data_IF_953064103992
#
_entry.id   IF_953064103992
#
_cell.length_a   1.000
_cell.length_b   1.000
_cell.length_c   1.000
_cell.angle_alpha   90.00
_cell.angle_beta   90.00
_cell.angle_gamma   90.00
#
_symmetry.space_group_name_H-M   'P 1'
#
loop_
_entity.id
_entity.type
_entity.pdbx_description
1 polymer ?
#
# COMPACT_ATOMS: atom_id res chain seq x y z
N UNK A 1 -17.11 -14.51 -34.33
CA UNK A 1 -18.10 -13.14 -34.34
C UNK A 1 -17.93 -13.14 -32.72
N UNK A 2 -17.72 -12.13 -32.07
CA UNK A 2 -17.48 -12.16 -30.82
C UNK A 2 -19.22 -12.56 -29.91
N UNK A 3 -19.24 -12.97 -28.66
CA UNK A 3 -20.58 -12.94 -28.08
C UNK A 3 -21.22 -11.94 -27.81
N UNK A 4 -19.77 -10.95 -27.89
CA UNK A 4 -19.67 -9.78 -27.19
C UNK A 4 -19.93 -8.74 -27.56
N UNK A 5 -19.93 -8.25 -28.82
CA UNK A 5 -19.25 -7.22 -29.95
C UNK A 5 -18.93 -5.99 -29.61
N UNK A 6 -20.07 -5.44 -28.61
CA UNK A 6 -19.85 -3.93 -27.79
C UNK A 6 -18.16 -4.17 -26.74
N UNK A 7 -18.21 -5.03 -25.93
CA UNK A 7 -17.12 -5.04 -25.25
C UNK A 7 -15.56 -5.40 -25.69
N UNK A 8 -15.93 -6.14 -27.02
CA UNK A 8 -14.56 -6.07 -27.75
C UNK A 8 -14.40 -4.90 -28.83
N UNK A 9 -15.32 -4.18 -28.81
CA UNK A 9 -15.27 -2.47 -29.30
C UNK A 9 -14.28 -2.02 -28.39
N UNK A 10 -14.81 -2.05 -27.04
CA UNK A 10 -14.35 -1.36 -26.29
C UNK A 10 -13.15 -2.04 -25.47
N UNK A 11 -12.73 -3.09 -25.68
CA UNK A 11 -11.36 -3.32 -25.51
C UNK A 11 -9.92 -3.22 -26.69
N UNK A 12 -10.62 -3.08 -28.02
CA UNK A 12 -10.05 -2.41 -28.95
C UNK A 12 -9.84 -0.80 -28.80
N UNK A 13 -10.57 -0.19 -28.35
CA UNK A 13 -10.48 1.23 -28.11
C UNK A 13 -9.43 1.79 -27.25
N UNK A 14 -9.52 0.24 -25.96
CA UNK A 14 -8.29 0.36 -24.90
C UNK A 14 -6.77 -0.23 -25.76
N UNK A 15 -7.04 -1.05 -26.20
CA UNK A 15 -5.51 -0.95 -27.21
C UNK A 15 -5.13 -0.11 -27.82
N UNK A 16 -5.87 0.68 -28.31
CA UNK A 16 -5.50 1.63 -29.50
C UNK A 16 -4.64 3.05 -28.25
N UNK A 17 -5.71 3.01 -27.25
CA UNK A 17 -5.11 3.94 -26.56
C UNK A 17 -3.90 3.48 -25.68
N UNK A 18 -3.30 2.54 -25.78
CA UNK A 18 -2.62 1.58 -24.70
C UNK A 18 -2.48 1.68 -23.75
N UNK A 19 -3.87 1.12 -23.38
CA UNK A 19 -4.66 1.38 -21.52
C UNK A 19 -5.19 -0.27 -21.61
N UNK A 20 -4.76 -1.19 -22.64
CA UNK A 20 -4.98 -2.69 -22.28
C UNK A 20 -4.09 -3.27 -20.89
N UNK A 21 -4.37 -4.43 -20.02
CA UNK A 21 -3.76 -4.94 -19.11
C UNK A 21 -3.64 -6.32 -19.16
N UNK A 22 -2.55 -7.00 -18.94
CA UNK A 22 -2.41 -8.61 -18.86
C UNK A 22 -2.37 -9.45 -17.92
N UNK A 23 -2.53 -10.07 -17.57
CA UNK A 23 -2.06 -11.31 -16.43
C UNK A 23 -1.04 -11.89 -17.01
N UNK A 24 0.22 -11.55 -16.39
CA UNK A 24 1.23 -12.39 -16.96
C UNK A 24 1.39 -13.63 -15.66
N UNK A 25 2.03 -14.93 -15.90
CA UNK A 25 2.58 -15.98 -15.07
C UNK A 25 4.02 -15.59 -14.97
N UNK A 26 4.40 -15.49 -13.40
CA UNK A 26 5.66 -15.02 -12.63
C UNK A 26 5.97 -16.48 -11.88
N UNK A 27 6.94 -16.91 -12.17
CA UNK A 27 7.41 -18.03 -11.34
C UNK A 27 8.74 -17.40 -10.14
N UNK A 28 9.08 -18.29 -8.95
CA UNK A 28 9.87 -17.42 -8.35
C UNK A 28 11.23 -18.20 -8.49
N UNK A 29 12.53 -17.75 -8.49
CA UNK A 29 13.74 -18.62 -8.10
C UNK A 29 13.52 -18.81 -6.77
N UNK A 30 14.03 -20.31 -6.62
CA UNK A 30 14.31 -20.89 -5.13
C UNK A 30 15.47 -20.06 -5.06
N UNK A 31 15.87 -19.77 -3.18
CA UNK A 31 16.82 -19.05 -2.91
C UNK A 31 16.70 -17.38 -2.91
N UNK A 32 16.33 -16.70 -4.20
CA UNK A 32 16.37 -15.21 -4.58
C UNK A 32 15.29 -14.77 -3.45
N UNK A 33 15.12 -14.71 -2.88
CA UNK A 33 13.76 -14.63 -2.19
C UNK A 33 12.86 -13.24 -2.63
N UNK A 34 12.18 -13.81 -3.94
CA UNK A 34 11.11 -13.17 -4.32
C UNK A 34 12.37 -11.90 -5.22
N UNK A 35 13.50 -11.98 -5.30
CA UNK A 35 14.48 -10.22 -5.60
C UNK A 35 14.58 -11.01 -7.61
N UNK A 36 14.66 -12.33 -7.66
CA UNK A 36 14.72 -12.62 -9.07
C UNK A 36 13.48 -13.42 -9.29
N UNK A 37 12.86 -12.87 -10.26
CA UNK A 37 11.85 -14.47 -11.08
C UNK A 37 12.20 -14.09 -12.63
N UNK A 38 11.54 -15.29 -12.54
CA UNK A 38 11.31 -16.13 -14.25
C UNK A 38 9.45 -15.47 -14.74
N UNK A 39 9.75 -14.46 -16.12
CA UNK A 39 8.35 -14.25 -16.87
C UNK A 39 8.51 -14.64 -18.47
N UNK A 40 7.89 -15.54 -18.50
CA UNK A 40 8.17 -15.90 -20.28
C UNK A 40 9.18 -16.07 -20.63
N UNK A 41 9.66 -17.21 -19.67
CA UNK A 41 11.39 -17.87 -19.78
C UNK A 41 12.18 -16.80 -19.31
N UNK A 42 12.18 -15.95 -19.32
CA UNK A 42 12.99 -15.19 -19.16
C UNK A 42 13.40 -14.55 -17.48
N UNK A 43 14.35 -14.67 -17.11
CA UNK A 43 15.04 -14.26 -15.94
C UNK A 43 15.40 -12.65 -15.82
N UNK A 44 14.31 -12.21 -14.77
CA UNK A 44 14.55 -10.79 -14.50
C UNK A 44 14.53 -10.23 -12.97
N UNK A 45 15.14 -9.34 -12.72
CA UNK A 45 15.20 -8.56 -11.63
C UNK A 45 13.98 -7.66 -11.47
N UNK A 46 13.50 -8.46 -10.04
CA UNK A 46 11.73 -7.39 -9.42
C UNK A 46 12.40 -6.53 -8.93
N UNK A 47 11.85 -5.33 -9.74
CA UNK A 47 11.86 -3.84 -9.01
C UNK A 47 10.71 -3.39 -8.83
N UNK A 48 9.18 -4.70 -9.04
CA UNK A 48 8.26 -3.82 -8.94
C UNK A 48 7.28 -5.04 -7.58
N UNK A 49 7.83 -5.55 -6.74
CA UNK A 49 7.32 -5.71 -5.62
C UNK A 49 7.23 -5.16 -4.61
N UNK A 50 6.34 -5.41 -4.01
CA UNK A 50 5.90 -4.36 -2.57
C UNK A 50 6.61 -5.36 -1.32
N UNK A 51 7.45 -6.30 -1.49
CA UNK A 51 7.86 -7.33 -0.27
C UNK A 51 9.05 -6.56 0.09
N UNK A 52 8.97 -5.26 0.82
CA UNK A 52 9.81 -4.57 1.26
C UNK A 52 11.06 -5.03 1.64
N UNK A 53 10.38 -5.61 2.94
CA UNK A 53 11.55 -6.30 4.54
C UNK A 53 12.00 -7.74 3.27
N UNK A 54 11.08 -8.34 2.60
CA UNK A 54 11.64 -9.69 1.83
C UNK A 54 11.14 -10.54 2.94
N UNK A 55 10.30 -10.34 3.80
CA UNK A 55 9.47 -11.41 4.62
C UNK A 55 8.27 -12.72 3.92
N UNK A 56 8.10 -12.34 2.91
CA UNK A 56 7.17 -13.65 1.84
C UNK A 56 8.46 -14.80 1.97
N UNK A 57 9.52 -14.97 2.16
CA UNK A 57 10.49 -16.33 2.45
C UNK A 57 11.06 -16.55 3.38
N UNK A 58 10.55 -15.42 4.84
CA UNK A 58 11.41 -15.66 5.71
C UNK A 58 10.96 -17.10 6.40
N UNK A 59 12.02 -17.98 6.62
CA UNK A 59 11.73 -19.34 7.21
C UNK A 59 10.88 -19.56 8.64
N UNK A 60 10.72 -18.61 9.11
CA UNK A 60 10.45 -18.46 10.54
C UNK A 60 8.51 -17.89 10.28
N UNK A 61 8.27 -17.30 9.20
CA UNK A 61 6.98 -16.99 8.71
C UNK A 61 6.67 -18.07 7.98
N UNK A 62 7.55 -19.02 7.47
CA UNK A 62 6.78 -20.30 6.76
C UNK A 62 7.11 -21.58 7.45
N UNK A 63 7.14 -21.71 8.78
CA UNK A 63 7.58 -22.50 9.73
C UNK A 63 6.06 -21.92 10.66
N UNK A 64 5.60 -20.85 10.86
CA UNK A 64 4.56 -20.14 11.63
C UNK A 64 3.42 -20.79 10.93
N UNK A 65 3.59 -20.40 9.83
CA UNK A 65 2.28 -21.18 8.98
C UNK A 65 2.33 -22.42 9.01
N UNK A 66 3.11 -23.36 8.42
CA UNK A 66 2.90 -24.98 8.34
C UNK A 66 2.55 -25.35 9.75
N UNK A 67 3.28 -24.99 10.71
CA UNK A 67 2.44 -25.50 12.00
C UNK A 67 0.96 -24.89 12.30
N UNK A 68 0.23 -24.40 12.30
CA UNK A 68 -1.47 -23.46 12.68
C UNK A 68 -1.98 -24.33 11.67
N UNK A 69 -1.22 -24.18 10.31
CA UNK A 69 -2.26 -25.52 9.12
C UNK A 69 -2.52 -26.29 9.65
N UNK A 70 -1.41 -27.07 10.20
CA UNK A 70 -1.69 -28.42 11.25
C UNK A 70 -2.62 -29.03 12.30
N UNK A 71 -2.37 -27.44 12.62
CA UNK A 71 -3.47 -27.61 14.40
C UNK A 71 -5.07 -26.94 13.92
N UNK A 72 -4.94 -25.86 13.12
CA UNK A 72 -6.33 -25.20 12.86
C UNK A 72 -6.80 -25.73 11.59
N UNK A 73 -6.16 -26.51 10.57
CA UNK A 73 -6.77 -26.67 9.27
C UNK A 73 -6.59 -25.23 8.29
N UNK A 74 -6.78 -25.52 7.14
CA UNK A 74 -6.47 -24.70 5.64
C UNK A 74 -7.25 -23.44 5.61
N UNK A 75 -8.80 -23.41 6.66
CA UNK A 75 -9.83 -22.71 6.51
C UNK A 75 -10.06 -21.62 7.65
N UNK A 76 -10.62 -20.83 7.79
CA UNK A 76 -11.58 -20.41 8.49
C UNK A 76 -12.84 -20.64 8.51
N UNK A 77 -13.63 -21.06 7.54
CA UNK A 77 -14.90 -21.80 7.20
C UNK A 77 -16.56 -21.37 7.47
N UNK A 78 -16.24 -19.91 8.22
CA UNK A 78 -17.28 -18.94 8.59
C UNK A 78 -16.92 -17.61 8.79
N UNK A 79 -17.74 -16.78 8.85
CA UNK A 79 -17.19 -15.40 9.41
C UNK A 79 -17.13 -15.29 10.77
N UNK A 80 -16.22 -14.25 10.93
CA UNK A 80 -15.71 -14.14 12.25
C UNK A 80 -16.99 -14.02 13.65
N UNK A 81 -17.90 -13.79 13.33
CA UNK A 81 -18.78 -13.21 14.12
C UNK A 81 -19.87 -15.14 14.26
N UNK A 82 -19.29 -15.77 13.69
CA UNK A 82 -20.03 -17.40 13.58
C UNK A 82 -19.10 -17.96 14.45
N UNK A 83 -18.40 -18.90 13.52
CA UNK A 83 -17.23 -19.92 13.98
C UNK A 83 -15.75 -19.41 13.91
N UNK A 84 -15.76 -18.20 12.92
CA UNK A 84 -14.23 -18.10 12.16
C UNK A 84 -13.07 -17.43 13.10
N UNK A 85 -13.58 -16.86 14.58
CA UNK A 85 -12.96 -16.18 15.05
C UNK A 85 -11.75 -16.88 16.06
N UNK A 86 -11.11 -18.10 15.32
CA UNK A 86 -10.42 -18.92 16.08
C UNK A 86 -9.19 -18.17 17.12
N UNK A 87 -8.56 -19.04 17.48
CA UNK A 87 -7.99 -18.15 19.11
C UNK A 87 -6.55 -17.49 18.61
N UNK A 88 -5.73 -17.87 17.30
CA UNK A 88 -4.74 -17.22 17.22
C UNK A 88 -5.29 -15.92 16.36
N UNK A 89 -6.76 -15.15 16.21
CA UNK A 89 -6.87 -14.01 16.04
C UNK A 89 -6.37 -13.13 17.23
N UNK A 90 -7.39 -13.21 18.22
CA UNK A 90 -7.08 -12.51 19.67
C UNK A 90 -5.70 -12.34 19.67
N UNK A 91 -4.66 -13.06 19.48
CA UNK A 91 -3.04 -13.49 19.86
C UNK A 91 -2.52 -12.02 18.75
N UNK A 92 -2.70 -12.61 17.91
CA UNK A 92 -2.42 -11.58 16.29
C UNK A 92 -2.70 -10.16 16.37
N UNK A 93 -3.67 -9.88 17.16
CA UNK A 93 -4.68 -8.62 17.19
C UNK A 93 -3.83 -8.07 18.10
N UNK A 94 -3.69 -8.73 19.04
CA UNK A 94 -2.88 -8.32 20.65
C UNK A 94 -1.79 -7.86 20.34
N UNK A 95 -0.92 -8.59 19.57
CA UNK A 95 0.80 -8.55 19.19
C UNK A 95 0.48 -7.05 18.08
N UNK A 96 -0.82 -6.59 16.97
CA UNK A 96 -0.31 -6.08 16.20
C UNK A 96 -0.58 -4.64 17.17
N UNK A 97 -1.76 -4.77 17.93
CA UNK A 97 -2.06 -3.32 18.92
C UNK A 97 -1.24 -2.52 19.78
N UNK A 98 -0.26 -3.31 20.63
CA UNK A 98 1.03 -3.50 20.82
C UNK A 98 2.08 -2.74 20.15
N UNK A 99 2.45 -3.36 19.01
CA UNK A 99 3.37 -3.04 17.86
C UNK A 99 3.13 -1.64 17.59
N UNK A 100 1.74 -1.07 17.17
CA UNK A 100 0.98 0.11 17.06
C UNK A 100 1.15 0.69 17.92
N UNK A 101 1.40 0.76 19.35
CA UNK A 101 0.66 1.63 21.06
C UNK A 101 -0.60 1.90 20.87
N UNK A 102 -1.42 0.79 20.09
CA UNK A 102 -3.07 1.22 20.28
C UNK A 102 -3.76 0.53 21.34
N UNK A 103 -5.17 0.40 21.49
CA UNK A 103 -5.88 -0.36 22.43
C UNK A 103 -6.31 -1.54 22.01
N UNK A 104 -6.45 -1.35 21.02
CA UNK A 104 -6.91 -2.81 20.28
C UNK A 104 -7.18 -2.33 18.79
N UNK A 105 -6.82 -3.66 18.24
CA UNK A 105 -6.53 -3.97 16.54
C UNK A 105 -7.57 -5.13 16.17
N UNK A 106 -7.84 -4.87 14.75
CA UNK A 106 -9.27 -5.32 14.19
C UNK A 106 -8.47 -6.13 12.44
N UNK A 107 -8.44 -7.53 12.48
CA UNK A 107 -7.84 -8.18 11.35
C UNK A 107 -8.95 -8.29 10.26
N UNK A 108 -8.88 -7.67 8.77
CA UNK A 108 -9.03 -7.64 7.51
C UNK A 108 -8.98 -8.70 6.56
N UNK A 109 -9.47 -9.08 5.77
CA UNK A 109 -9.27 -9.75 4.38
C UNK A 109 -8.23 -9.14 3.96
N UNK A 110 -8.13 -7.64 3.58
CA UNK A 110 -7.27 -6.97 2.76
C UNK A 110 -7.41 -5.65 3.33
N UNK A 111 -6.60 -4.94 2.57
CA UNK A 111 -6.14 -3.16 2.99
C UNK A 111 -8.23 -2.46 2.01
N UNK A 112 -8.07 -2.93 1.14
CA UNK A 112 -9.55 -2.57 0.17
C UNK A 112 -10.26 -2.39 1.00
N UNK A 113 -11.21 -4.13 1.53
CA UNK A 113 -11.99 -3.88 2.44
C UNK A 113 -11.64 -3.54 3.69
N UNK A 114 -10.62 -3.19 4.12
CA UNK A 114 -10.81 -2.41 5.37
C UNK A 114 -10.94 -0.92 5.68
N UNK A 115 -10.25 -0.55 4.06
CA UNK A 115 -10.61 1.10 3.59
C UNK A 115 -12.29 1.30 3.83
N UNK A 116 -12.80 0.40 3.00
CA UNK A 116 -14.35 0.59 2.48
C UNK A 116 -15.27 -0.09 3.63
N UNK A 117 -14.75 -0.51 4.79
CA UNK A 117 -15.64 -0.93 5.43
C UNK A 117 -15.28 -0.40 7.27
N UNK A 118 -14.56 0.85 7.27
CA UNK A 118 -13.96 1.78 8.10
C UNK A 118 -14.66 2.65 7.81
N UNK A 119 -14.57 3.16 6.59
CA UNK A 119 -15.48 4.64 5.98
C UNK A 119 -16.60 4.34 5.68
N UNK A 120 -17.02 3.31 5.11
CA UNK A 120 -18.77 3.33 5.38
C UNK A 120 -19.81 3.21 6.67
N UNK A 121 -18.71 2.87 7.84
CA UNK A 121 -19.32 2.23 9.13
C UNK A 121 -19.12 4.06 9.52
N UNK A 122 -18.15 4.91 9.27
CA UNK A 122 -18.03 5.92 9.86
C UNK A 122 -19.01 7.06 9.96
N UNK A 123 -19.06 7.26 8.08
CA UNK A 123 -19.51 8.17 7.88
C UNK A 123 -20.28 7.57 7.04
N UNK A 124 -21.95 8.29 7.01
CA UNK A 124 -23.21 7.99 6.12
C UNK A 124 -23.39 9.30 5.47
N UNK A 125 -24.60 9.29 4.72
CA UNK A 125 -25.21 10.61 3.38
C UNK A 125 -25.47 11.47 4.31
N UNK A 126 -25.52 11.39 6.16
CA UNK A 126 -25.48 12.83 6.76
C UNK A 126 -24.34 13.39 6.95
N UNK A 127 -22.89 12.78 6.95
CA UNK A 127 -21.82 12.57 7.22
C UNK A 127 -21.45 13.92 6.04
N UNK A 128 -19.45 13.89 6.05
CA UNK A 128 -18.84 14.44 5.05
C UNK A 128 -16.89 13.72 4.61
N UNK A 129 -16.95 13.62 3.82
CA UNK A 129 -15.23 12.88 4.13
C UNK A 129 -14.88 14.01 3.46
N UNK A 130 -13.25 14.60 3.95
CA UNK A 130 -12.22 15.06 3.18
C UNK A 130 -11.03 14.11 3.16
N UNK A 131 -10.79 13.92 1.39
CA UNK A 131 -9.86 13.00 1.04
C UNK A 131 -8.96 14.11 0.30
N UNK A 132 -7.47 13.53 0.17
CA UNK A 132 -6.82 13.90 -1.05
C UNK A 132 -7.23 13.16 -2.04
N UNK A 133 -6.61 14.23 -3.04
CA UNK A 133 -6.92 13.72 -4.13
C UNK A 133 -6.33 12.51 -4.91
N UNK A 134 -4.98 12.21 -4.78
CA UNK A 134 -4.23 11.14 -4.62
C UNK A 134 -4.09 9.84 -3.95
N UNK A 135 -5.53 9.88 -3.23
CA UNK A 135 -5.83 8.53 -1.98
C UNK A 135 -5.62 7.29 -2.95
N UNK A 136 -5.33 6.33 -2.24
CA UNK A 136 -5.63 4.78 -2.95
C UNK A 136 -6.87 4.44 -3.32
N UNK A 137 -7.77 3.94 -4.61
CA UNK A 137 -8.65 3.43 -5.26
C UNK A 137 -9.65 2.89 -4.03
N UNK A 138 -9.11 2.21 -3.05
CA UNK A 138 -10.33 1.91 -1.89
C UNK A 138 -10.90 3.12 -0.95
N UNK A 139 -10.33 3.89 -0.94
CA UNK A 139 -10.65 5.17 -0.55
C UNK A 139 -12.00 5.91 -0.83
N UNK A 140 -11.44 6.33 -1.98
CA UNK A 140 -12.46 6.97 -2.74
C UNK A 140 -13.85 5.78 -3.26
N UNK A 141 -13.35 4.50 -2.95
CA UNK A 141 -14.74 3.70 -3.72
C UNK A 141 -15.95 3.63 -1.90
N UNK A 142 -14.90 3.52 -0.68
CA UNK A 142 -14.85 3.81 0.47
C UNK A 142 -15.99 4.68 0.84
N UNK A 143 -15.74 6.17 0.06
CA UNK A 143 -16.14 7.34 0.38
C UNK A 143 -17.58 7.51 -0.40
N UNK A 144 -17.40 6.76 -2.22
CA UNK A 144 -18.89 6.63 -2.93
C UNK A 144 -19.70 5.86 -2.03
N UNK A 145 -19.30 4.65 -2.14
CA UNK A 145 -20.42 3.74 -1.08
C UNK A 145 -21.13 4.10 0.22
N UNK A 146 -20.37 5.29 1.03
CA UNK A 146 -21.02 5.76 1.85
C UNK A 146 -22.19 6.61 1.89
N UNK A 147 -22.23 7.37 0.89
CA UNK A 147 -22.77 8.34 0.53
C UNK A 147 -22.34 9.16 0.69
N UNK A 148 -21.96 9.30 1.48
CA UNK A 148 -21.56 11.10 2.33
C UNK A 148 -20.96 12.28 1.20
N UNK A 149 -21.15 13.58 1.46
CA UNK A 149 -20.59 14.32 1.02
C UNK A 149 -19.04 14.56 0.63
N UNK A 150 -18.80 14.47 -0.24
CA UNK A 150 -17.31 13.93 -0.71
C UNK A 150 -16.69 15.04 -1.32
N UNK A 151 -15.69 15.86 -0.47
CA UNK A 151 -14.46 16.90 -0.61
C UNK A 151 -13.43 16.62 -1.06
N UNK A 152 -12.57 16.67 -2.19
CA UNK A 152 -11.27 16.31 -2.17
C UNK A 152 -10.56 17.72 -2.08
N UNK A 153 -9.68 17.68 -1.34
CA UNK A 153 -8.69 18.51 -1.73
C UNK A 153 -7.19 18.10 -2.98
N UNK A 154 -6.52 19.07 -2.94
CA UNK A 154 -5.52 19.01 -3.40
C UNK A 154 -4.36 18.03 -2.72
N UNK A 155 -3.15 17.43 -3.81
CA UNK A 155 -2.62 16.66 -3.44
C UNK A 155 -1.59 17.66 -1.99
N UNK A 156 -1.43 17.08 -0.84
CA UNK A 156 -0.93 17.39 0.39
C UNK A 156 -1.01 19.28 0.64
N UNK A 157 -2.19 19.71 0.16
CA UNK A 157 -2.46 21.18 0.12
C UNK A 157 -3.34 21.26 1.85
N UNK A 158 -2.85 21.66 2.72
CA UNK A 158 -3.28 21.19 4.03
C UNK A 158 -4.58 23.51 4.01
N UNK A 159 -4.06 23.86 3.46
CA UNK A 159 -4.49 25.18 3.12
C UNK A 159 -5.92 24.49 2.50
N UNK A 160 -6.23 24.23 1.45
CA UNK A 160 -7.19 24.26 1.16
C UNK A 160 -8.13 22.66 1.67
N UNK A 161 -7.75 22.16 2.46
CA UNK A 161 -8.10 20.92 3.11
C UNK A 161 -8.78 21.88 4.06
N UNK A 162 -8.09 22.81 4.75
CA UNK A 162 -8.89 23.86 5.82
C UNK A 162 -9.38 24.75 5.47
N UNK A 163 -10.03 25.22 4.19
CA UNK A 163 -10.52 26.10 3.70
C UNK A 163 -11.93 25.50 3.06
N UNK A 164 -11.79 23.72 3.14
CA UNK A 164 -13.01 23.10 3.07
C UNK A 164 -14.01 22.59 4.19
N UNK A 165 -13.18 22.24 4.58
CA UNK A 165 -13.71 22.24 6.65
C UNK A 165 -14.26 23.41 6.89
N UNK A 166 -13.85 24.21 7.03
CA UNK A 166 -14.64 26.04 7.44
C UNK A 166 -15.23 26.28 6.54
N UNK A 167 -15.98 25.91 4.95
CA UNK A 167 -16.81 26.22 4.33
C UNK A 167 -17.51 25.48 4.39
N UNK A 168 -17.49 24.07 5.05
CA UNK A 168 -18.68 22.95 5.22
C UNK A 168 -19.34 22.85 6.24
N UNK A 169 -18.29 23.59 7.92
CA UNK A 169 -18.85 23.75 9.32
C UNK A 169 -20.07 23.97 9.23
N UNK A 170 -20.49 22.85 10.14
CA UNK A 170 -21.77 22.73 10.76
C UNK A 170 -23.12 22.22 9.82
N UNK A 171 -22.83 21.50 8.21
CA UNK A 171 -24.08 21.37 7.55
C UNK A 171 -24.00 20.02 7.69
N UNK A 172 -22.71 18.94 8.79
CA UNK A 172 -22.86 17.62 8.63
C UNK A 172 -22.51 16.98 10.06
N UNK A 173 -23.34 16.05 10.08
CA UNK A 173 -23.37 14.72 11.72
C UNK A 173 -22.27 15.08 11.91
N UNK A 174 -21.01 13.90 10.97
CA UNK A 174 -19.81 13.39 11.71
C UNK A 174 -18.72 13.78 10.12
N UNK A 175 -18.02 14.62 10.19
CA UNK A 175 -16.88 14.54 9.63
C UNK A 175 -15.54 13.73 9.37
N UNK A 176 -15.01 13.48 8.69
CA UNK A 176 -13.97 12.49 8.55
C UNK A 176 -12.35 12.83 7.66
N UNK A 177 -11.45 13.50 7.84
CA UNK A 177 -10.83 13.30 6.77
C UNK A 177 -9.89 11.75 6.92
N UNK A 178 -9.79 11.66 5.74
CA UNK A 178 -9.00 10.38 5.15
C UNK A 178 -7.49 10.25 3.86
N UNK A 179 -6.99 10.03 4.38
CA UNK A 179 -5.63 9.98 3.58
C UNK A 179 -4.80 9.11 3.44
N UNK A 180 -3.71 8.34 2.33
CA UNK A 180 -3.10 7.82 2.76
C UNK A 180 -1.75 8.47 3.28
N UNK A 181 -0.83 7.70 3.95
CA UNK A 181 0.32 8.39 4.77
C UNK A 181 1.82 8.47 3.59
N UNK A 182 2.03 7.39 2.59
CA UNK A 182 2.87 7.58 1.80
C UNK A 182 1.84 7.08 0.75
N UNK A 183 1.84 8.13 -0.31
CA UNK A 183 1.61 7.49 -1.65
C UNK A 183 1.80 6.23 -2.51
N UNK A 184 1.28 5.78 -3.26
CA UNK A 184 1.92 4.44 -3.46
C UNK A 184 2.78 4.52 -4.94
N UNK A 185 1.98 5.95 -5.66
CA UNK A 185 2.81 5.85 -7.06
C UNK A 185 3.59 6.98 -7.67
N UNK A 186 4.15 8.26 -6.12
CA UNK A 186 4.97 8.47 -6.06
C UNK A 186 6.27 8.77 -4.88
N UNK A 187 5.56 8.35 -4.04
CA UNK A 187 6.46 7.75 -2.70
C UNK A 187 6.44 8.84 -1.77
N UNK A 188 6.05 9.83 -1.85
CA UNK A 188 5.74 10.99 -0.93
C UNK A 188 4.65 10.69 -0.24
N UNK A 189 5.29 11.74 0.95
CA UNK A 189 4.87 11.60 2.62
C UNK A 189 3.56 12.55 2.66
N UNK A 190 2.76 12.25 3.76
CA UNK A 190 1.56 13.63 3.75
C UNK A 190 1.99 13.83 5.45
N UNK A 191 1.70 15.00 5.78
CA UNK A 191 2.27 15.52 6.71
C UNK A 191 1.04 15.17 7.91
N UNK A 192 1.93 13.83 8.47
CA UNK A 192 0.46 13.69 9.67
C UNK A 192 0.52 14.90 10.98
N UNK A 193 1.41 15.51 11.01
CA UNK A 193 1.55 16.23 12.35
C UNK A 193 0.66 17.53 11.96
N UNK A 194 0.43 17.89 10.23
CA UNK A 194 -0.42 19.35 10.57
C UNK A 194 -1.69 18.26 10.17
N UNK A 195 -2.14 17.38 9.79
CA UNK A 195 -3.80 17.12 9.71
C UNK A 195 -3.91 16.26 11.10
N UNK A 196 -3.19 16.04 12.18
CA UNK A 196 -3.59 15.92 14.05
C UNK A 196 -4.43 17.34 14.05
N UNK A 197 -3.14 18.40 13.98
CA UNK A 197 -3.38 20.10 14.08
C UNK A 197 -4.87 19.94 13.82
N UNK A 198 -5.28 19.54 12.45
CA UNK A 198 -6.43 20.14 11.33
C UNK A 198 -7.41 19.15 11.90
N UNK A 199 -7.49 18.35 12.45
CA UNK A 199 -8.58 16.89 13.05
C UNK A 199 -8.61 17.91 14.62
N UNK A 200 -8.07 18.72 15.12
CA UNK A 200 -8.26 19.00 16.35
C UNK A 200 -9.00 20.48 16.41
N UNK A 201 -8.54 20.97 15.73
CA UNK A 201 -9.18 22.68 15.43
C UNK A 201 -10.27 22.64 14.83
N UNK A 202 -10.58 21.32 14.15
CA UNK A 202 -11.82 21.19 13.42
C UNK A 202 -13.13 20.21 14.10
N UNK A 203 -12.35 19.44 14.95
CA UNK A 203 -13.10 18.34 16.04
C UNK A 203 -13.79 17.57 15.15
N UNK A 204 -12.97 16.77 13.94
CA UNK A 204 -13.65 16.07 12.78
C UNK A 204 -12.68 14.62 13.55
N UNK A 205 -12.84 13.39 12.70
CA UNK A 205 -12.17 12.27 12.46
C UNK A 205 -11.24 12.10 11.58
N UNK A 206 -10.76 11.39 11.83
CA UNK A 206 -8.69 11.26 11.39
C UNK A 206 -8.56 9.37 10.71
N UNK A 207 -9.11 8.96 9.85
CA UNK A 207 -8.30 8.04 9.19
C UNK A 207 -7.14 8.13 8.21
N UNK A 208 -5.97 7.43 8.59
CA UNK A 208 -5.05 7.07 7.76
C UNK A 208 -4.59 5.84 7.20
N UNK A 209 -3.91 5.57 6.10
CA UNK A 209 -3.63 4.65 5.39
C UNK A 209 -1.87 4.63 5.36
N UNK A 210 -1.33 3.43 6.08
CA UNK A 210 -0.48 3.39 6.68
C UNK A 210 0.19 1.80 5.80
N UNK A 211 -0.21 1.27 4.50
CA UNK A 211 -0.39 0.32 3.78
C UNK A 211 1.26 0.53 3.47
N UNK A 212 2.04 1.76 2.80
CA UNK A 212 3.20 1.71 2.55
C UNK A 212 4.31 2.60 3.72
N UNK A 213 3.88 2.83 4.84
CA UNK A 213 4.21 3.31 5.89
C UNK A 213 4.52 2.45 6.80
N UNK A 214 3.48 0.98 7.47
CA UNK A 214 3.94 0.25 8.46
C UNK A 214 5.37 -0.87 7.77
N UNK A 215 5.96 -1.41 8.47
CA UNK A 215 7.07 -1.96 8.44
C UNK A 215 8.35 -1.12 8.37
N UNK A 216 8.08 0.13 7.58
CA UNK A 216 9.01 0.77 7.00
C UNK A 216 9.45 1.90 7.89
N UNK A 217 8.55 2.48 8.22
CA UNK A 217 8.80 3.85 9.08
C UNK A 217 8.63 3.53 10.70
N UNK A 218 9.54 4.33 10.96
CA UNK A 218 9.21 4.39 12.61
C UNK A 218 10.13 3.40 12.88
N UNK A 219 11.20 3.62 14.47
CA UNK A 219 11.92 3.03 15.46
C UNK A 219 11.64 1.34 15.29
N UNK A 220 10.37 0.93 15.42
CA UNK A 220 9.94 -0.72 15.42
C UNK A 220 9.27 -0.98 14.41
N UNK A 221 9.53 -0.23 13.20
CA UNK A 221 8.53 -0.16 11.55
C UNK A 221 6.95 0.18 12.16
N UNK A 222 6.83 0.74 13.33
CA UNK A 222 5.31 0.95 13.03
C UNK A 222 4.40 1.83 12.66
N UNK A 223 5.27 2.68 11.76
CA UNK A 223 4.61 3.49 10.58
C UNK A 223 5.01 4.91 11.00
N UNK A 224 4.76 5.67 10.11
CA UNK A 224 4.80 7.06 10.06
C UNK A 224 4.02 7.91 11.16
N UNK A 225 3.08 7.64 11.33
CA UNK A 225 2.03 8.05 12.47
C UNK A 225 3.06 8.02 13.85
N UNK A 226 3.63 6.86 13.81
CA UNK A 226 4.46 6.80 15.23
C UNK A 226 5.43 7.25 14.78
N UNK A 227 6.37 7.30 13.74
CA UNK A 227 7.40 8.18 13.62
C UNK A 227 7.26 9.21 14.08
N UNK A 228 6.35 10.03 14.00
CA UNK A 228 6.17 11.41 14.37
C UNK A 228 5.66 11.45 15.91
N UNK A 229 5.06 10.83 16.48
CA UNK A 229 4.69 10.56 17.76
C UNK A 229 3.32 10.90 17.85
N UNK A 230 2.65 10.67 16.87
CA UNK A 230 1.05 11.31 16.78
C UNK A 230 -0.09 10.36 16.49
N UNK A 231 0.76 8.85 16.46
CA UNK A 231 -0.25 8.16 16.35
C UNK A 231 -1.46 7.50 17.44
N UNK A 232 -1.23 8.25 18.24
CA UNK A 232 -2.40 8.35 19.53
C UNK A 232 -3.63 8.68 19.13
N UNK A 233 -3.06 10.24 18.56
CA UNK A 233 -4.07 11.12 18.28
C UNK A 233 -5.32 10.76 16.82
N UNK A 234 -4.48 9.59 15.96
CA UNK A 234 -4.96 9.23 14.56
C UNK A 234 -6.36 8.36 15.42
N UNK A 235 -7.25 8.59 14.73
CA UNK A 235 -8.57 7.38 15.52
C UNK A 235 -8.69 6.58 14.65
N UNK A 236 -8.18 6.22 13.46
CA UNK A 236 -7.67 5.04 12.57
C UNK A 236 -6.88 4.63 12.07
N UNK A 237 -6.13 4.39 12.60
CA UNK A 237 -4.17 3.99 11.89
C UNK A 237 -5.18 2.25 10.73
N UNK A 238 -5.43 2.75 9.11
CA UNK A 238 -5.28 1.32 8.90
C UNK A 238 -3.53 1.13 8.23
N UNK A 239 -3.24 -0.42 8.02
CA UNK A 239 -1.79 -0.74 7.22
C UNK A 239 -2.76 -2.40 6.94
N UNK A 240 -1.25 -2.73 6.11
CA UNK A 240 -1.87 -4.07 5.45
C UNK A 240 -0.16 -4.74 5.53
N UNK A 241 -1.03 -5.97 5.14
CA UNK A 241 0.04 -7.13 5.66
C UNK A 241 0.84 -7.60 4.32
N UNK A 242 0.28 -6.92 3.30
CA UNK A 242 0.48 -7.48 2.00
C UNK A 242 1.97 -7.41 1.15
N UNK A 243 2.66 -5.99 1.87
CA UNK A 243 3.68 -5.58 1.72
C UNK A 243 5.12 -5.43 2.38
N UNK A 244 5.15 -4.64 3.84
CA UNK A 244 6.43 -4.80 3.90
C UNK A 244 6.32 -6.10 5.15
N UNK A 245 5.02 -6.74 5.57
CA UNK A 245 4.96 -7.69 6.10
C UNK A 245 4.84 -9.20 5.45
N UNK A 246 5.10 -9.21 4.20
CA UNK A 246 5.30 -10.16 3.34
C UNK A 246 3.98 -10.81 2.98
N UNK A 247 3.25 -10.68 3.43
CA UNK A 247 1.92 -11.82 3.52
C UNK A 247 0.58 -11.14 2.67
N UNK A 248 -0.64 -11.72 3.08
CA UNK A 248 -2.29 -11.44 2.93
C UNK A 248 -2.51 -10.91 4.11
N UNK A 249 -3.79 -10.38 4.07
CA UNK A 249 -4.56 -9.30 4.70
C UNK A 249 -4.03 -7.63 4.94
N UNK A 250 -5.01 -7.53 6.50
CA UNK A 250 -4.51 -5.99 6.40
C UNK A 250 -5.26 -6.11 8.29
N UNK A 251 -5.03 -4.63 8.80
CA UNK A 251 -5.11 -4.50 10.02
C UNK A 251 -5.76 -2.93 10.10
N UNK A 252 -6.77 -3.10 11.12
CA UNK A 252 -7.10 -1.73 11.87
C UNK A 252 -6.45 -1.07 13.30
N UNK A 253 -5.92 -0.39 13.81
CA UNK A 253 -5.65 -0.67 15.29
C UNK A 253 -6.52 1.38 15.51
N UNK A 254 -6.95 0.95 16.77
CA UNK A 254 -7.82 2.35 16.92
C UNK A 254 -7.57 2.01 18.87
N UNK A 255 -8.76 3.14 19.19
CA UNK A 255 -9.45 3.36 20.88
C UNK A 255 -10.26 1.94 20.78
N UNK A 256 -10.12 1.26 21.84
CA UNK A 256 -11.44 -0.13 21.99
C UNK A 256 -12.91 0.33 21.61
N UNK A 257 -13.21 1.12 21.94
CA UNK A 257 -14.54 1.46 21.54
C UNK A 257 -14.65 1.97 20.12
N UNK A 258 -14.22 2.25 19.36
CA UNK A 258 -14.03 1.96 17.61
C UNK A 258 -13.61 0.78 17.18
N UNK A 259 -13.36 0.20 17.87
CA UNK A 259 -13.22 -1.06 17.41
C UNK A 259 -14.22 -2.14 18.18
N UNK A 260 -15.00 -2.14 18.61
CA UNK A 260 -16.45 -2.51 19.00
C UNK A 260 -17.17 -1.69 18.01
N UNK A 261 -17.14 -0.81 18.06
CA UNK A 261 -18.06 0.06 17.28
C UNK A 261 -18.33 -0.64 15.72
N UNK A 262 -17.49 -0.67 15.00
CA UNK A 262 -16.23 -1.66 13.79
C UNK A 262 -16.99 -2.93 13.80
N UNK A 263 -16.80 -3.83 14.67
CA UNK A 263 -17.61 -4.98 14.90
C UNK A 263 -18.90 -5.48 15.02
N UNK A 264 -19.27 -4.32 15.17
CA UNK A 264 -21.46 -4.18 14.92
C UNK A 264 -21.96 -3.88 13.93
N UNK A 265 -20.71 -2.82 13.04
CA UNK A 265 -21.33 -2.17 11.54
C UNK A 265 -20.44 -2.04 10.83
N UNK A 266 -19.14 -3.03 10.74
CA UNK A 266 -18.69 -3.00 9.46
C UNK A 266 -18.68 -4.01 8.56
N UNK A 267 -19.58 -4.08 7.24
CA UNK A 267 -20.42 -4.80 6.76
C UNK A 267 -19.22 -5.95 6.13
N UNK A 268 -18.06 -5.54 5.37
CA UNK A 268 -16.80 -6.29 5.14
C UNK A 268 -16.37 -7.22 6.30
N UNK A 269 -16.36 -6.85 7.45
CA UNK A 269 -16.00 -7.72 8.63
C UNK A 269 -17.25 -8.78 8.93
N UNK A 270 -18.49 -8.32 8.75
CA UNK A 270 -19.41 -9.01 9.46
C UNK A 270 -20.24 -10.18 8.03
N UNK A 271 -20.20 -9.72 6.78
CA UNK A 271 -20.37 -10.78 5.95
C UNK A 271 -19.07 -11.59 4.92
N UNK A 272 -17.93 -11.51 5.68
CA UNK A 272 -17.05 -12.06 5.08
C UNK A 272 -16.73 -13.26 5.95
N UNK A 273 -16.32 -14.73 4.96
CA UNK A 273 -15.56 -15.37 5.69
C UNK A 273 -13.96 -14.97 6.24
N UNK A 274 -13.36 -15.19 7.45
CA UNK A 274 -12.43 -15.48 8.04
C UNK A 274 -11.12 -15.57 7.07
N UNK A 275 -10.26 -14.71 7.37
CA UNK A 275 -8.93 -15.36 7.22
C UNK A 275 -8.23 -16.84 7.13
N UNK A 276 -7.55 -17.40 6.90
CA UNK A 276 -7.01 -18.75 7.00
C UNK A 276 -6.48 -18.59 8.57
N UNK A 277 -6.35 -19.51 9.30
CA UNK A 277 -5.35 -19.84 10.79
C UNK A 277 -4.13 -19.26 10.08
N UNK A 278 -3.69 -19.85 9.19
CA UNK A 278 -2.15 -20.03 8.80
C UNK A 278 -1.65 -18.64 8.83
N UNK A 279 -2.23 -18.06 7.90
CA UNK A 279 -2.04 -16.75 7.43
C UNK A 279 -1.83 -15.72 8.57
N UNK A 280 -3.06 -15.90 9.64
CA UNK A 280 -3.46 -14.72 10.90
C UNK A 280 -2.58 -15.12 11.79
N UNK A 281 -1.66 -16.43 11.94
CA UNK A 281 -0.69 -16.87 12.52
C UNK A 281 1.08 -16.01 12.45
N UNK A 282 0.94 -16.54 10.87
CA UNK A 282 1.80 -16.18 10.38
C UNK A 282 2.09 -14.45 10.24
N UNK A 283 1.47 -13.61 10.11
CA UNK A 283 1.04 -12.26 10.38
C UNK A 283 1.60 -11.58 11.70
N UNK A 284 1.40 -12.42 12.95
CA UNK A 284 1.53 -12.02 14.25
C UNK A 284 3.74 -12.51 14.26
N UNK A 285 3.82 -13.51 13.56
CA UNK A 285 5.54 -14.01 13.17
C UNK A 285 6.11 -12.70 12.39
N UNK A 286 5.34 -12.33 11.30
CA UNK A 286 6.30 -11.03 10.34
C UNK A 286 6.15 -9.90 11.68
N UNK A 287 5.51 -9.48 12.26
CA UNK A 287 5.12 -8.12 13.57
C UNK A 287 6.14 -8.97 14.33
N UNK A 288 6.26 -9.67 14.95
CA UNK A 288 7.59 -10.12 15.98
C UNK A 288 8.75 -9.71 15.27
N UNK A 289 9.45 -10.46 13.62
CA UNK A 289 10.67 -9.97 12.68
C UNK A 289 10.80 -8.46 12.83
N UNK A 290 9.53 -7.87 12.51
CA UNK A 290 9.34 -6.26 11.97
C UNK A 290 10.07 -5.34 13.14
N UNK A 291 9.62 -6.23 14.18
CA UNK A 291 9.95 -5.31 15.64
C UNK A 291 11.54 -5.46 16.16
N UNK A 292 12.12 -6.84 15.96
CA UNK A 292 13.14 -7.12 16.40
C UNK A 292 14.33 -7.22 15.38
N UNK A 293 13.82 -6.83 13.72
CA UNK A 293 15.32 -6.96 12.63
C UNK A 293 14.83 -5.34 12.40
N UNK A 294 15.55 -4.49 12.92
CA UNK A 294 15.57 -2.95 12.60
C UNK A 294 16.42 -2.92 11.14
N UNK A 295 17.86 -3.49 11.23
CA UNK A 295 18.13 -3.97 9.92
C UNK A 295 17.69 -3.89 8.51
N UNK A 296 16.96 -4.42 8.48
CA UNK A 296 16.26 -5.08 7.26
C UNK A 296 15.21 -3.28 6.76
N UNK A 297 14.86 -2.56 7.33
CA UNK A 297 14.62 -0.90 7.37
C UNK A 297 15.82 -0.41 7.07
N UNK A 298 17.25 -0.35 7.80
CA UNK A 298 18.14 0.32 7.53
C UNK A 298 18.91 -0.05 5.78
N UNK A 299 18.70 -1.24 5.80
CA UNK A 299 19.09 -2.08 4.36
C UNK A 299 18.13 -1.24 3.16
N UNK A 300 16.61 -1.68 3.08
CA UNK A 300 16.10 -0.73 2.42
C UNK A 300 16.03 0.46 1.85
N UNK A 301 16.32 1.57 3.16
CA UNK A 301 16.64 2.65 3.04
C UNK A 301 18.06 3.12 2.63
N UNK A 302 18.84 2.51 2.74
CA UNK A 302 19.97 3.00 2.21
C UNK A 302 20.09 2.40 0.58
N UNK A 303 19.95 0.80 0.06
CA UNK A 303 19.60 0.81 -0.91
C UNK A 303 18.26 1.55 -2.04
N UNK A 304 17.61 2.18 -1.09
CA UNK A 304 16.75 2.83 -2.13
C UNK A 304 17.17 4.11 -2.52
N UNK A 305 17.68 4.93 -1.19
CA UNK A 305 18.47 6.32 -1.17
C UNK A 305 19.67 6.38 -2.16
N UNK A 306 20.39 5.31 -2.88
CA UNK A 306 21.54 4.89 -3.50
C UNK A 306 20.59 4.80 -4.59
N UNK A 307 20.17 4.14 -4.96
CA UNK A 307 19.43 3.75 -6.08
C UNK A 307 18.89 4.93 -7.29
N UNK A 308 18.17 6.09 -5.66
CA UNK A 308 17.47 7.55 -6.04
C UNK A 308 18.66 8.16 -6.71
N UNK A 309 19.76 8.66 -6.00
CA UNK A 309 20.58 9.35 -5.68
C UNK A 309 21.43 9.48 -6.81
N UNK A 310 21.92 7.84 -7.84
CA UNK A 310 22.28 7.51 -9.02
C UNK A 310 21.77 7.72 -10.03
N UNK A 311 20.07 7.93 -10.08
CA UNK A 311 19.48 7.99 -11.42
C UNK A 311 19.07 9.86 -11.41
N UNK A 312 19.23 10.72 -10.27
CA UNK A 312 19.06 11.61 -9.99
C UNK A 312 20.65 12.52 -10.67
N UNK A 313 21.43 11.69 -10.25
CA UNK A 313 22.76 12.29 -10.82
C UNK A 313 23.22 11.99 -12.22
N UNK A 314 22.35 11.34 -12.53
CA UNK A 314 22.49 11.01 -14.34
C UNK A 314 21.65 11.44 -15.18
N UNK A 315 21.02 13.09 -14.35
CA UNK A 315 19.73 13.87 -14.79
C UNK A 315 18.35 13.31 -15.12
N UNK A 316 17.52 12.05 -14.61
CA UNK A 316 16.62 11.19 -14.94
C UNK A 316 15.89 12.37 -13.41
N UNK A 317 14.72 12.57 -13.82
CA UNK A 317 13.44 13.29 -13.05
C UNK A 317 13.07 12.26 -12.03
N UNK A 318 13.68 11.84 -10.74
CA UNK A 318 13.16 11.25 -9.92
C UNK A 318 13.19 12.12 -8.74
N UNK A 319 12.12 12.40 -8.21
CA UNK A 319 11.77 13.21 -7.35
C UNK A 319 12.23 12.83 -5.44
N UNK A 320 12.51 14.19 -4.77
CA UNK A 320 13.24 13.32 -3.57
C UNK A 320 12.52 12.71 -2.47
N UNK A 321 12.98 12.28 -1.61
CA UNK A 321 12.25 10.72 -0.72
C UNK A 321 12.91 10.15 0.36
N UNK A 322 12.91 9.61 0.76
CA UNK A 322 13.09 8.08 1.69
C UNK A 322 12.26 6.99 1.31
N UNK A 323 11.20 7.06 0.28
CA UNK A 323 10.25 6.07 0.27
C UNK A 323 11.13 4.92 -0.19
N UNK A 324 10.89 3.48 0.14
CA UNK A 324 11.35 2.36 -0.88
C UNK A 324 11.08 2.38 -2.48
N UNK A 325 9.77 3.65 -2.85
CA UNK A 325 8.79 3.40 -4.24
C UNK A 325 10.19 4.44 -4.73
N UNK A 326 10.35 4.49 -5.98
CA UNK A 326 11.06 5.15 -6.82
C UNK A 326 10.73 5.50 -7.93
N UNK A 327 9.76 6.55 -8.52
CA UNK A 327 9.21 7.04 -9.20
C UNK A 327 10.54 7.70 -10.44
N UNK A 328 10.50 7.25 -11.73
CA UNK A 328 11.14 7.68 -12.67
C UNK A 328 9.99 8.61 -13.50
N UNK A 329 9.88 9.68 -13.45
CA UNK A 329 8.91 10.61 -14.47
C UNK A 329 8.77 10.87 -15.89
N UNK A 330 8.14 10.37 -16.52
CA UNK A 330 8.75 10.67 -18.01
C UNK A 330 7.63 11.24 -18.70
N UNK A 331 6.23 11.28 -18.07
CA UNK A 331 5.41 12.24 -18.56
C UNK A 331 4.36 11.55 -19.89
N UNK A 332 5.12 11.32 -20.77
CA UNK A 332 4.39 10.61 -21.75
C UNK A 332 3.78 9.05 -21.75
N UNK A 333 3.11 8.56 -22.57
CA UNK A 333 2.39 6.90 -21.93
C UNK A 333 3.33 6.12 -22.98
N UNK A 334 3.56 6.59 -24.31
CA UNK A 334 4.37 5.53 -25.16
C UNK A 334 5.70 5.47 -24.99
N UNK A 335 6.46 6.48 -23.94
CA UNK A 335 7.49 6.44 -23.76
C UNK A 335 7.65 5.79 -22.44
N UNK A 336 6.42 5.89 -21.59
CA UNK A 336 6.80 4.73 -20.41
C UNK A 336 6.83 3.29 -20.72
N UNK A 337 5.66 3.20 -21.62
CA UNK A 337 5.73 1.59 -22.08
C UNK A 337 7.12 1.09 -23.10
N UNK A 338 7.62 2.00 -23.35
CA UNK A 338 8.81 1.74 -24.29
C UNK A 338 9.73 1.29 -23.57
N UNK A 339 10.36 2.15 -22.33
CA UNK A 339 11.17 2.01 -21.28
C UNK A 339 10.71 0.97 -20.42
N UNK A 340 9.91 0.42 -19.76
CA UNK A 340 9.14 -0.45 -19.19
C UNK A 340 9.88 -1.65 -19.90
N UNK A 341 9.66 -1.82 -21.51
CA UNK A 341 9.87 -3.10 -22.13
C UNK A 341 11.26 -3.12 -22.43
N UNK A 342 12.25 -1.85 -22.33
CA UNK A 342 13.74 -2.28 -22.98
C UNK A 342 14.60 -2.44 -21.66
N UNK A 343 13.79 -1.78 -20.43
CA UNK A 343 14.16 -2.49 -18.71
C UNK A 343 13.98 -4.40 -18.80
N UNK A 344 13.13 -4.41 -19.17
CA UNK A 344 12.23 -6.01 -19.51
C UNK A 344 13.44 -6.97 -20.20
N UNK A 345 14.28 -6.08 -21.60
CA UNK A 345 15.08 -7.06 -22.07
C UNK A 345 16.20 -7.02 -21.70
N UNK A 346 16.57 -6.12 -20.77
CA UNK A 346 17.86 -5.57 -20.15
C UNK A 346 17.72 -6.82 -19.10
N UNK A 347 16.88 -7.55 -18.82
CA UNK A 347 16.48 -8.19 -17.75
C UNK A 347 16.12 -7.73 -16.27
N UNK A 348 15.28 -6.58 -16.32
CA UNK A 348 14.63 -5.73 -15.62
C UNK A 348 13.07 -5.70 -15.26
N UNK A 349 12.91 -5.97 -14.61
CA UNK A 349 10.76 -6.20 -14.48
C UNK A 349 10.65 -4.79 -13.64
N UNK A 350 10.51 -3.62 -14.21
CA UNK A 350 9.78 -2.28 -13.26
C UNK A 350 8.97 -1.92 -14.36
N UNK A 351 7.62 -1.37 -13.76
CA UNK A 351 6.13 -1.46 -14.57
C UNK A 351 5.82 0.09 -14.84
N UNK A 352 5.76 0.17 -15.93
CA UNK A 352 5.06 1.62 -16.67
C UNK A 352 3.71 1.67 -15.84
N UNK A 353 3.40 3.18 -14.98
CA UNK A 353 2.40 3.44 -14.46
C UNK A 353 2.05 4.26 -15.46
N UNK A 354 0.42 4.33 -15.55
CA UNK A 354 0.01 5.62 -16.43
C UNK A 354 -1.22 5.97 -16.28
N UNK A 355 -2.25 6.38 -16.72
CA UNK A 355 -3.68 6.99 -16.37
C UNK A 355 -4.53 5.18 -16.57
N UNK A 356 -5.99 5.36 -16.05
CA UNK A 356 -6.25 6.21 -14.89
C UNK A 356 -5.39 6.21 -13.29
N UNK A 357 -4.05 5.03 -13.32
CA UNK A 357 -3.80 5.39 -12.09
C UNK A 357 -3.03 6.19 -11.77
N UNK A 358 -2.57 7.42 -12.59
CA UNK A 358 -1.98 8.28 -12.15
C UNK A 358 -2.61 9.34 -13.48
N UNK A 359 -2.58 10.84 -13.13
CA UNK A 359 -2.95 11.52 -13.71
C UNK A 359 -2.97 11.93 -15.17
N UNK A 360 -3.14 12.02 -16.21
CA UNK A 360 -2.76 12.34 -17.80
C UNK A 360 -1.12 13.55 -17.73
N UNK A 361 -0.55 12.95 -18.61
CA UNK A 361 0.95 13.64 -18.99
C UNK A 361 1.64 13.08 -17.55
N UNK A 362 1.32 12.52 -16.96
CA UNK A 362 2.51 11.91 -15.54
C UNK A 362 2.56 10.09 -15.91
N UNK A 363 3.19 9.93 -16.69
CA UNK A 363 3.20 8.56 -16.69
C UNK A 363 4.34 8.29 -16.54
N UNK A 364 5.01 6.94 -15.36
CA UNK A 364 6.12 7.15 -14.72
C UNK A 364 6.41 5.85 -15.01
N UNK A 365 7.69 4.99 -15.03
CA UNK A 365 8.33 3.71 -14.33
C UNK A 365 8.47 3.49 -12.60
N UNK A 366 7.65 2.79 -12.25
CA UNK A 366 7.97 2.97 -10.63
C UNK A 366 8.40 1.92 -10.02
N UNK A 367 9.41 2.25 -9.84
CA UNK A 367 10.70 0.88 -9.13
C UNK A 367 9.92 0.63 -7.55
N UNK A 368 9.86 -0.70 -7.16
CA UNK A 368 10.65 -1.00 -5.67
C UNK A 368 11.39 -1.64 -5.37
N UNK A 369 12.07 -1.36 -4.28
CA UNK A 369 13.54 -1.53 -3.96
C UNK A 369 12.86 -2.36 -2.16
N UNK A 370 13.82 -3.67 -2.68
CA UNK A 370 13.75 -4.72 -1.28
C UNK A 370 14.76 -4.76 -0.55
N UNK A 371 15.04 -4.72 0.93
CA UNK A 371 15.95 -5.27 1.58
C UNK A 371 16.72 -6.45 1.23
N UNK A 372 16.32 -7.70 1.04
CA UNK A 372 16.68 -8.26 0.39
C UNK A 372 17.79 -8.52 -1.28
N UNK A 373 17.20 -7.27 -1.83
CA UNK A 373 18.19 -6.97 -3.20
C UNK A 373 19.78 -7.02 -2.86
N UNK A 374 20.45 -7.72 -3.48
CA UNK A 374 22.12 -7.21 -3.23
C UNK A 374 22.06 -5.87 -4.03
N UNK A 375 23.80 -5.20 -3.14
CA UNK A 375 24.06 -4.32 -3.68
C UNK A 375 24.27 -4.23 -5.26
N UNK A 376 25.39 -5.46 -5.63
CA UNK A 376 25.40 -5.43 -6.61
C UNK A 376 24.53 -5.48 -7.96
N UNK A 377 22.90 -5.90 -7.78
CA UNK A 377 21.75 -5.87 -8.23
C UNK A 377 21.25 -4.61 -8.44
N UNK A 378 21.24 -3.71 -7.11
CA UNK A 378 20.96 -2.34 -7.00
C UNK A 378 21.80 -1.76 -7.76
N UNK A 379 22.82 -1.80 -7.99
CA UNK A 379 24.00 -1.01 -8.83
C UNK A 379 24.28 -0.96 -10.37
N UNK A 380 23.32 -2.70 -10.50
CA UNK A 380 23.40 -3.34 -12.13
C UNK A 380 21.96 -2.12 -12.75
N UNK A 381 21.02 -3.05 -11.88
CA UNK A 381 19.81 -1.71 -12.01
C UNK A 381 20.11 -0.06 -12.41
N UNK A 382 20.72 0.37 -11.43
CA UNK A 382 20.56 1.76 -11.57
C UNK A 382 21.70 2.07 -13.01
N UNK A 383 22.51 0.85 -13.27
CA UNK A 383 23.04 1.29 -14.51
C UNK A 383 22.86 1.06 -16.12
N UNK A 384 21.03 -0.27 -15.70
CA UNK A 384 20.68 -0.52 -17.04
C UNK A 384 19.35 0.61 -16.99
N UNK A 385 19.01 1.25 -16.02
CA UNK A 385 17.88 2.15 -16.33
C UNK A 385 18.36 3.37 -16.84
N UNK A 386 19.54 3.95 -16.40
CA UNK A 386 20.52 5.28 -17.32
C UNK A 386 20.53 4.91 -18.68
N UNK A 387 21.27 3.33 -19.22
CA UNK A 387 21.64 3.26 -20.30
C UNK A 387 20.48 3.33 -21.41
N UNK A 388 18.97 2.81 -20.22
CA UNK A 388 17.78 2.90 -21.35
C UNK A 388 17.61 4.44 -21.78
N UNK A 389 17.45 4.87 -20.46
CA UNK A 389 17.19 6.47 -20.31
C UNK A 389 17.74 6.92 -21.88
N UNK A 390 19.78 7.01 -21.71
CA UNK A 390 20.23 7.88 -23.13
C UNK A 390 19.78 6.79 -24.00
N UNK A 391 19.38 5.45 -24.53
CA UNK A 391 19.11 5.19 -25.73
C UNK A 391 17.46 5.69 -26.47
N UNK A 392 16.68 5.82 -25.88
CA UNK A 392 15.25 6.47 -25.86
C UNK A 392 15.73 8.00 -25.81
N UNK A 393 16.62 8.79 -25.22
CA UNK A 393 16.67 9.90 -25.27
C UNK A 393 16.37 10.62 -24.28
N UNK A 394 15.98 10.44 -23.09
CA UNK A 394 14.96 10.64 -22.18
C UNK A 394 15.97 11.89 -21.55
N UNK A 395 17.23 11.39 -21.85
CA UNK A 395 18.82 12.33 -20.75
C UNK A 395 20.12 11.89 -21.96
N UNK A 396 20.39 13.22 -22.07
CA UNK A 396 22.01 13.37 -23.16
C UNK A 396 23.05 12.70 -22.64
#
# INVERSE_FOLDING_TARGET
>A
MSKYPELQQEIDDMCSKGLTRSLRPIEHIAGSQGTWIVSDGQKLLNLSSNNYLGLSYDPRVLHSWEMTSQAFGAGGTSSRLVVGNLSCYEHTEQMISQWKEREAALLFANGYMANLGCITALVDRHGAIYSDRLNHASIVDGTILSRASHYRYRHNDYEHLQYLLQKHKGNHRRNLIVTDTVFSMDGDKADVEELVKIKHDHGVFLMVDEAHAGGVYGKTGAGLCHQYGVHQEVDILMGTCSKALGLYGSYVCADQVLIDYLIHTCRPLIYSTSLPPALVSAIGQSVAIVQQEDWRRKELYRKSNHFRTKLQQAGLLVPSGDSPIVPLLLGDNQTAIEYSKRLEQAGILAVAIRPPTVPEHSARIRFSLMATHSDEDVAWAAHQTIQTAMELGVIT
#
